data_IF_817996902456
#
_entry.id   IF_817996902456
#
_cell.length_a   1.000
_cell.length_b   1.000
_cell.length_c   1.000
_cell.angle_alpha   90.00
_cell.angle_beta   90.00
_cell.angle_gamma   90.00
#
_symmetry.space_group_name_H-M   'P 1'
#
loop_
_entity.id
_entity.type
_entity.pdbx_description
1 polymer ?
#
# COMPACT_ATOMS: atom_id res chain seq x y z
N UNK A 1 -15.43 -35.66 7.13
CA UNK A 1 -14.95 -35.18 8.89
C UNK A 1 -14.78 -34.69 9.19
N UNK A 2 -15.54 -34.74 10.86
CA UNK A 2 -15.78 -33.54 11.62
C UNK A 2 -14.75 -33.28 12.48
N UNK A 3 -14.21 -32.03 12.69
CA UNK A 3 -13.08 -31.90 13.26
C UNK A 3 -14.17 -30.54 14.79
N UNK A 4 -13.61 -31.11 15.96
CA UNK A 4 -14.09 -30.31 17.24
C UNK A 4 -12.95 -28.90 17.25
N UNK A 5 -13.37 -28.41 17.81
CA UNK A 5 -12.53 -27.35 18.53
C UNK A 5 -13.48 -26.96 19.55
N UNK A 6 -12.41 -26.89 20.70
CA UNK A 6 -12.50 -26.61 21.77
C UNK A 6 -12.06 -25.22 22.54
N UNK A 7 -12.89 -24.39 22.95
CA UNK A 7 -12.53 -23.20 23.42
C UNK A 7 -13.01 -22.46 25.13
N UNK A 8 -12.35 -22.15 25.73
CA UNK A 8 -12.67 -21.74 26.76
C UNK A 8 -12.80 -20.26 27.14
N UNK A 9 -14.34 -20.14 27.50
CA UNK A 9 -14.84 -18.85 28.07
C UNK A 9 -14.22 -18.01 29.16
N UNK A 10 -14.39 -16.67 29.79
CA UNK A 10 -13.57 -16.14 30.33
C UNK A 10 -14.43 -16.39 32.08
N UNK A 11 -15.22 -17.34 32.12
CA UNK A 11 -15.95 -17.74 33.29
C UNK A 11 -15.60 -19.22 33.17
N UNK A 12 -14.25 -19.96 32.40
CA UNK A 12 -13.89 -20.96 33.02
C UNK A 12 -15.11 -22.27 31.84
N UNK A 13 -15.88 -21.48 31.48
CA UNK A 13 -17.02 -22.88 30.66
C UNK A 13 -16.38 -23.21 29.17
N UNK A 14 -16.15 -24.73 29.28
CA UNK A 14 -15.58 -25.02 27.61
C UNK A 14 -16.80 -24.91 26.69
N UNK A 15 -16.58 -24.12 25.49
CA UNK A 15 -17.35 -24.11 24.79
C UNK A 15 -16.90 -25.18 23.21
N UNK A 16 -17.72 -25.77 22.78
CA UNK A 16 -17.25 -27.11 21.74
C UNK A 16 -17.91 -26.74 20.50
N UNK A 17 -17.16 -26.56 19.54
CA UNK A 17 -17.85 -26.17 18.26
C UNK A 17 -16.81 -27.60 17.26
N UNK A 18 -19.02 -27.85 16.69
CA UNK A 18 -17.95 -29.11 15.71
C UNK A 18 -18.98 -28.21 14.37
N UNK A 19 -17.68 -28.73 13.79
CA UNK A 19 -17.74 -28.38 11.91
C UNK A 19 -17.74 -29.51 11.08
N UNK A 20 -18.82 -29.77 10.68
CA UNK A 20 -19.01 -31.09 10.00
C UNK A 20 -18.88 -30.63 8.59
N UNK A 21 -18.11 -31.39 7.60
CA UNK A 21 -17.75 -30.64 6.12
C UNK A 21 -18.59 -31.44 5.65
N UNK A 22 -19.72 -30.70 4.70
CA UNK A 22 -20.23 -31.62 3.84
C UNK A 22 -20.11 -31.97 2.73
N UNK A 23 -18.49 -32.66 2.33
CA UNK A 23 -17.97 -33.60 1.17
C UNK A 23 -18.48 -35.07 1.29
N UNK A 24 -19.67 -35.35 1.80
CA UNK A 24 -20.33 -36.71 1.69
C UNK A 24 -21.28 -37.08 0.75
N UNK A 25 -21.86 -36.07 -0.19
CA UNK A 25 -22.98 -36.20 -0.99
C UNK A 25 -22.20 -35.99 -2.76
N UNK A 26 -21.41 -36.25 -3.07
CA UNK A 26 -21.06 -35.79 -4.27
C UNK A 26 -20.46 -37.70 -4.93
N UNK A 27 -21.22 -37.89 -5.20
CA UNK A 27 -21.77 -39.47 -6.14
C UNK A 27 -20.79 -39.45 -7.48
N UNK A 28 -20.23 -40.40 -7.22
CA UNK A 28 -18.87 -40.87 -8.04
C UNK A 28 -19.51 -40.75 -10.16
N UNK A 29 -19.24 -39.67 -10.25
CA UNK A 29 -19.18 -39.25 -11.78
C UNK A 29 -17.78 -39.31 -12.34
N UNK A 30 -17.43 -39.85 -13.42
CA UNK A 30 -15.87 -39.61 -13.67
C UNK A 30 -15.59 -38.22 -14.87
N UNK A 31 -15.79 -37.11 -13.59
CA UNK A 31 -15.19 -36.15 -14.16
C UNK A 31 -13.62 -35.96 -14.02
N UNK A 32 -12.60 -36.06 -14.98
CA UNK A 32 -11.37 -35.94 -14.97
C UNK A 32 -11.10 -34.29 -14.24
N UNK A 33 -11.35 -34.04 -13.48
CA UNK A 33 -10.98 -32.83 -12.64
C UNK A 33 -9.16 -32.97 -12.64
N UNK A 34 -8.85 -32.14 -13.26
CA UNK A 34 -7.25 -31.64 -13.17
C UNK A 34 -6.76 -31.33 -11.64
N UNK A 35 -5.65 -31.91 -11.64
CA UNK A 35 -4.65 -31.49 -10.51
C UNK A 35 -5.11 -29.87 -10.02
N UNK A 36 -5.10 -28.84 -11.08
CA UNK A 36 -5.08 -27.50 -10.62
C UNK A 36 -6.87 -27.47 -9.89
N UNK A 37 -7.60 -27.78 -10.45
CA UNK A 37 -9.17 -27.58 -9.76
C UNK A 37 -9.22 -28.26 -8.81
N UNK A 38 -8.79 -29.45 -8.23
CA UNK A 38 -8.67 -29.84 -7.20
C UNK A 38 -7.91 -28.95 -6.24
N UNK A 39 -6.77 -28.40 -6.18
CA UNK A 39 -5.94 -27.44 -5.44
C UNK A 39 -6.49 -26.45 -5.16
N UNK A 40 -7.15 -25.67 -6.91
CA UNK A 40 -8.19 -24.32 -6.12
C UNK A 40 -9.01 -24.61 -5.49
N UNK A 41 -9.80 -25.78 -5.51
CA UNK A 41 -11.17 -26.39 -4.48
C UNK A 41 -10.57 -26.23 -2.87
N UNK A 42 -9.50 -27.21 -2.82
CA UNK A 42 -9.04 -26.75 -1.42
C UNK A 42 -8.43 -25.54 -1.12
N UNK A 43 -7.81 -24.94 -1.73
CA UNK A 43 -7.70 -23.68 -1.38
C UNK A 43 -8.78 -22.84 -1.04
N UNK A 44 -9.95 -22.28 -2.08
CA UNK A 44 -11.03 -22.00 -1.72
C UNK A 44 -11.64 -22.58 -0.30
N UNK A 45 -11.54 -23.61 0.04
CA UNK A 45 -12.66 -24.39 1.28
C UNK A 45 -11.60 -23.55 2.35
N UNK A 46 -10.17 -23.45 2.44
CA UNK A 46 -9.28 -23.07 3.58
C UNK A 46 -9.61 -21.70 3.97
N UNK A 47 -9.10 -20.73 2.42
CA UNK A 47 -9.62 -19.61 2.71
C UNK A 47 -10.84 -19.28 3.57
N UNK A 48 -12.28 -19.40 2.96
CA UNK A 48 -13.50 -19.59 3.33
C UNK A 48 -13.66 -20.12 4.52
N UNK A 49 -12.81 -21.14 4.95
CA UNK A 49 -12.87 -21.54 6.60
C UNK A 49 -12.22 -20.41 7.72
N UNK A 50 -11.21 -20.03 7.15
CA UNK A 50 -10.22 -18.58 7.42
C UNK A 50 -11.31 -17.32 7.97
N UNK A 51 -11.73 -17.37 6.66
CA UNK A 51 -12.83 -15.70 6.97
C UNK A 51 -14.14 -15.98 7.41
N UNK A 52 -14.56 -17.73 8.00
CA UNK A 52 -15.37 -17.79 8.63
C UNK A 52 -14.97 -17.88 10.30
N UNK A 53 -13.77 -18.16 10.44
CA UNK A 53 -12.92 -18.20 11.88
C UNK A 53 -12.69 -16.74 12.05
N UNK A 54 -12.79 -15.37 11.12
CA UNK A 54 -12.93 -14.24 11.65
C UNK A 54 -14.13 -13.72 12.05
N UNK A 55 -14.89 -14.33 11.41
CA UNK A 55 -16.54 -14.14 11.80
C UNK A 55 -16.83 -14.55 13.28
N UNK A 56 -16.46 -15.23 13.71
CA UNK A 56 -16.42 -15.31 15.28
C UNK A 56 -15.94 -14.63 16.18
N UNK A 57 -15.07 -13.93 15.98
CA UNK A 57 -14.27 -12.76 16.76
C UNK A 57 -15.30 -11.89 17.44
N UNK A 58 -15.39 -11.95 18.64
CA UNK A 58 -15.98 -11.14 19.39
C UNK A 58 -16.21 -9.69 19.25
N UNK A 59 -17.35 -9.32 18.27
CA UNK A 59 -17.39 -7.83 18.01
C UNK A 59 -17.28 -6.87 19.30
N UNK A 60 -15.72 -6.66 19.71
CA UNK A 60 -15.78 -5.62 20.83
C UNK A 60 -16.65 -4.37 19.78
N UNK A 61 -17.67 -3.96 20.21
CA UNK A 61 -18.42 -2.29 20.06
C UNK A 61 -17.61 -1.32 20.72
N UNK A 62 -16.69 -1.01 20.21
CA UNK A 62 -16.84 0.32 20.97
C UNK A 62 -17.29 1.19 20.28
N UNK A 63 -18.31 1.65 21.15
CA UNK A 63 -19.43 2.36 21.01
C UNK A 63 -19.05 4.33 20.26
N UNK A 64 -19.91 4.18 19.32
CA UNK A 64 -20.05 5.54 18.85
C UNK A 64 -19.83 6.51 19.35
N UNK A 65 -19.12 6.99 20.22
CA UNK A 65 -18.74 8.04 20.93
C UNK A 65 -17.12 8.73 20.87
N UNK A 66 -16.07 7.88 20.17
CA UNK A 66 -15.14 8.81 19.94
C UNK A 66 -14.37 9.51 19.45
N UNK A 67 -15.17 10.11 18.58
CA UNK A 67 -15.29 11.33 17.73
C UNK A 67 -15.24 13.05 18.27
N UNK A 68 -15.44 12.85 19.76
CA UNK A 68 -15.52 13.83 20.68
C UNK A 68 -14.16 14.34 21.23
N UNK A 69 -12.92 13.05 21.76
CA UNK A 69 -12.34 13.49 22.55
C UNK A 69 -10.78 14.00 21.81
N UNK A 70 -10.36 15.16 22.39
CA UNK A 70 -9.55 16.01 21.79
C UNK A 70 -8.47 15.25 22.07
N UNK A 71 -7.42 14.48 20.87
CA UNK A 71 -6.80 13.57 20.69
C UNK A 71 -5.13 14.49 21.23
N UNK A 72 -5.21 14.30 22.67
CA UNK A 72 -3.75 14.25 22.86
C UNK A 72 -2.64 12.94 22.19
N UNK A 73 -2.26 13.62 21.41
CA UNK A 73 -1.33 12.07 20.89
C UNK A 73 -0.33 11.27 21.57
N UNK A 74 0.27 11.59 23.32
CA UNK A 74 0.80 11.23 24.18
C UNK A 74 -0.18 9.60 24.75
N UNK A 75 -1.41 9.45 24.49
CA UNK A 75 -2.46 8.94 24.95
C UNK A 75 -2.81 7.75 24.04
N UNK A 76 -2.57 7.16 22.96
CA UNK A 76 -2.89 6.57 21.63
C UNK A 76 -1.62 5.61 21.86
N UNK A 77 -2.19 4.05 22.72
CA UNK A 77 -0.63 3.50 22.74
C UNK A 77 -1.81 2.41 21.15
N UNK A 78 -0.35 1.78 20.70
CA UNK A 78 -0.55 0.63 19.81
C UNK A 78 -0.73 -0.36 20.29
N UNK A 79 -2.36 -0.08 19.67
CA UNK A 79 -2.97 -1.64 19.42
C UNK A 79 -2.70 -2.97 18.58
N UNK A 80 -2.18 -3.77 19.69
CA UNK A 80 -1.69 -5.35 18.49
C UNK A 80 -2.75 -5.97 18.55
N UNK A 81 -2.90 -6.54 17.01
CA UNK A 81 -4.30 -7.84 17.24
C UNK A 81 -3.38 -8.55 16.14
N UNK A 82 -2.96 -9.64 16.82
CA UNK A 82 -1.71 -10.81 16.28
C UNK A 82 -2.68 -11.71 15.54
N UNK A 83 -4.04 -11.50 15.58
CA UNK A 83 -5.05 -12.64 15.07
C UNK A 83 -5.66 -11.52 13.91
N UNK A 84 -5.11 -10.33 13.83
CA UNK A 84 -5.83 -9.84 12.48
C UNK A 84 -5.20 -9.80 11.36
N UNK A 85 -5.22 -11.23 10.70
CA UNK A 85 -4.54 -11.36 9.25
C UNK A 85 -5.10 -10.50 8.10
N UNK A 86 -6.18 -9.73 8.37
CA UNK A 86 -6.69 -9.15 6.70
C UNK A 86 -5.81 -8.12 6.10
N UNK A 87 -5.26 -8.16 6.97
CA UNK A 87 -3.69 -6.74 6.77
C UNK A 87 -2.53 -6.91 6.53
N UNK A 88 -1.95 -8.23 6.21
CA UNK A 88 -1.10 -9.06 5.52
C UNK A 88 -0.70 -8.52 4.25
N UNK A 89 0.21 -7.45 4.47
CA UNK A 89 0.74 -7.11 2.54
C UNK A 89 1.89 -8.21 2.18
N UNK A 90 2.14 -8.90 2.82
CA UNK A 90 3.09 -10.34 2.48
C UNK A 90 2.32 -11.41 1.85
N UNK A 91 1.06 -11.57 2.55
CA UNK A 91 0.49 -12.59 2.01
C UNK A 91 0.15 -13.10 0.58
N UNK A 92 0.31 -12.02 -0.70
CA UNK A 92 0.21 -11.96 -1.71
C UNK A 92 1.81 -11.82 -2.45
N UNK A 93 2.63 -12.34 -1.57
CA UNK A 93 3.77 -12.34 -2.36
C UNK A 93 4.35 -13.41 -3.12
N UNK A 94 5.44 -13.04 -3.99
CA UNK A 94 6.15 -14.42 -4.80
C UNK A 94 6.71 -15.30 -3.67
N UNK A 95 6.49 -16.51 -3.61
CA UNK A 95 6.87 -17.41 -2.47
C UNK A 95 8.32 -17.22 -2.41
N UNK A 96 9.20 -17.18 -3.31
CA UNK A 96 10.42 -17.37 -3.43
C UNK A 96 11.66 -16.18 -2.80
N UNK A 97 10.51 -14.40 -2.95
CA UNK A 97 10.79 -13.38 -2.23
C UNK A 97 10.16 -13.18 -0.75
N UNK A 98 9.65 -14.33 -0.27
CA UNK A 98 8.85 -13.60 0.69
C UNK A 98 9.99 -14.80 1.71
N UNK A 99 10.81 -15.89 1.46
CA UNK A 99 11.69 -16.41 1.42
C UNK A 99 13.14 -15.63 2.07
N UNK A 100 13.48 -14.58 0.42
CA UNK A 100 14.16 -13.78 0.94
C UNK A 100 13.94 -12.66 1.98
N UNK A 101 12.76 -12.00 1.86
CA UNK A 101 12.73 -11.42 2.76
C UNK A 101 12.90 -11.73 4.08
N UNK A 102 12.20 -12.86 4.51
CA UNK A 102 12.91 -13.65 6.01
C UNK A 102 14.33 -13.81 6.17
N UNK A 103 14.96 -14.27 5.10
CA UNK A 103 15.70 -14.27 5.01
C UNK A 103 17.05 -13.30 5.80
N UNK A 104 16.42 -11.93 4.70
CA UNK A 104 17.16 -10.57 5.45
C UNK A 104 16.96 -10.35 6.67
N UNK A 105 16.12 -10.23 7.09
CA UNK A 105 15.56 -10.57 8.30
C UNK A 105 16.57 -11.53 9.30
N UNK A 106 17.21 -12.79 8.64
CA UNK A 106 17.26 -13.88 9.53
C UNK A 106 16.54 -14.48 10.40
N UNK A 107 15.24 -14.71 10.02
CA UNK A 107 14.07 -15.01 10.19
C UNK A 107 13.70 -14.85 11.49
N UNK A 108 13.74 -13.04 11.98
CA UNK A 108 13.51 -13.05 13.18
C UNK A 108 12.52 -12.50 13.27
N UNK A 109 11.14 -13.23 13.82
CA UNK A 109 10.03 -12.93 14.31
C UNK A 109 9.61 -12.69 16.22
N UNK A 110 8.33 -11.68 16.61
CA UNK A 110 8.07 -12.41 17.21
C UNK A 110 7.04 -13.42 17.67
N UNK A 111 7.11 -14.64 18.71
CA UNK A 111 6.31 -15.67 18.53
C UNK A 111 5.19 -15.58 18.48
N UNK A 112 4.59 -14.59 19.55
CA UNK A 112 3.35 -14.31 19.50
C UNK A 112 2.29 -13.68 18.00
N UNK A 113 3.34 -13.63 16.68
CA UNK A 113 2.81 -13.50 15.29
C UNK A 113 3.04 -14.74 14.65
N UNK A 114 3.39 -15.37 15.00
CA UNK A 114 3.69 -16.87 14.41
C UNK A 114 2.23 -17.18 13.61
N UNK A 115 0.85 -16.77 13.86
CA UNK A 115 -0.68 -16.83 12.86
C UNK A 115 -0.21 -16.05 11.73
N UNK A 116 -0.12 -15.04 12.11
CA UNK A 116 0.51 -13.93 10.56
C UNK A 116 1.73 -14.36 9.68
N UNK A 117 2.68 -14.90 10.60
CA UNK A 117 3.54 -15.57 9.32
C UNK A 117 2.48 -16.67 8.70
N UNK A 118 2.38 -17.57 9.65
CA UNK A 118 2.31 -18.96 9.03
C UNK A 118 0.90 -18.66 7.85
N UNK A 119 0.01 -17.77 8.19
CA UNK A 119 -0.74 -17.02 7.02
C UNK A 119 -0.20 -16.92 5.91
N UNK A 120 0.97 -16.07 6.25
CA UNK A 120 1.58 -15.23 4.54
C UNK A 120 2.24 -16.14 3.52
N UNK A 121 2.87 -17.62 4.69
CA UNK A 121 2.98 -18.40 3.89
C UNK A 121 2.13 -19.29 2.64
N UNK A 122 1.56 -19.33 4.16
CA UNK A 122 0.00 -20.28 3.46
C UNK A 122 -0.22 -19.76 2.18
N UNK A 123 -0.72 -18.04 2.35
CA UNK A 123 -1.35 -17.52 1.11
C UNK A 123 -0.22 -17.44 -0.16
N UNK A 124 1.13 -17.00 0.18
CA UNK A 124 2.13 -17.08 -1.30
C UNK A 124 2.39 -18.88 -1.56
N UNK A 125 2.04 -19.76 -0.84
CA UNK A 125 2.25 -21.36 -1.42
C UNK A 125 1.45 -21.58 -2.15
N UNK A 126 -0.01 -20.90 -2.27
CA UNK A 126 -1.24 -21.52 -2.75
C UNK A 126 -0.95 -20.59 -4.13
N UNK A 127 -0.49 -18.92 -3.93
CA UNK A 127 -0.43 -18.29 -4.92
C UNK A 127 0.23 -18.50 -5.70
N UNK A 128 1.51 -19.30 -5.63
CA UNK A 128 2.57 -19.83 -6.61
C UNK A 128 3.16 -20.27 -7.83
N UNK A 129 1.65 -21.19 -7.67
CA UNK A 129 0.80 -21.73 -8.94
C UNK A 129 0.85 -20.84 -9.91
N UNK A 130 -0.07 -20.09 -10.08
CA UNK A 130 -0.54 -18.82 -10.19
C UNK A 130 0.56 -18.07 -10.63
N UNK A 131 1.73 -17.90 -9.95
CA UNK A 131 2.73 -16.83 -10.51
C UNK A 131 3.52 -17.45 -11.53
N UNK A 132 3.81 -19.30 -11.72
CA UNK A 132 4.09 -19.50 -12.66
C UNK A 132 3.80 -19.44 -13.60
N UNK A 133 2.12 -19.87 -13.50
CA UNK A 133 1.29 -20.25 -14.51
C UNK A 133 1.60 -19.24 -15.62
N UNK A 134 1.42 -17.98 -14.88
CA UNK A 134 1.34 -16.24 -15.20
C UNK A 134 2.54 -15.96 -16.10
N UNK A 135 3.89 -16.49 -15.23
CA UNK A 135 5.14 -16.29 -16.31
C UNK A 135 5.23 -16.73 -17.30
N UNK A 136 4.93 -18.35 -17.62
CA UNK A 136 4.76 -19.44 -18.58
C UNK A 136 4.18 -18.42 -19.75
N UNK A 137 2.84 -17.95 -19.32
CA UNK A 137 2.01 -17.67 -20.43
C UNK A 137 2.51 -16.37 -20.78
N UNK A 138 2.78 -15.05 -20.15
CA UNK A 138 2.85 -14.05 -20.09
C UNK A 138 4.03 -13.70 -19.74
N UNK A 139 5.10 -13.64 -19.83
CA UNK A 139 6.51 -13.29 -19.57
C UNK A 139 7.06 -12.51 -20.47
N UNK A 140 7.05 -13.61 -21.65
CA UNK A 140 7.36 -13.07 -23.01
C UNK A 140 6.62 -11.56 -23.88
N UNK A 141 5.53 -11.84 -23.43
CA UNK A 141 4.40 -10.11 -24.10
C UNK A 141 5.04 -9.48 -22.74
N UNK A 142 5.10 -9.38 -21.89
CA UNK A 142 5.14 -8.56 -20.85
C UNK A 142 5.95 -7.81 -20.62
N UNK A 143 7.57 -8.58 -21.28
CA UNK A 143 8.69 -8.39 -21.41
C UNK A 143 8.68 -7.54 -22.78
N UNK A 144 8.12 -7.70 -23.83
CA UNK A 144 7.91 -6.78 -24.84
C UNK A 144 6.94 -5.87 -25.00
N UNK A 145 6.00 -5.42 -23.99
CA UNK A 145 5.58 -4.57 -23.88
C UNK A 145 6.26 -2.96 -24.01
N UNK A 146 6.16 -1.94 -24.81
CA UNK A 146 6.34 -0.87 -24.74
C UNK A 146 5.60 0.01 -24.31
N UNK A 147 6.30 0.83 -23.14
CA UNK A 147 5.97 1.83 -22.53
C UNK A 147 5.86 3.36 -23.20
N UNK A 148 4.88 3.69 -24.55
CA UNK A 148 4.64 4.16 -25.40
C UNK A 148 4.20 5.47 -24.76
N UNK A 149 3.73 5.79 -23.60
CA UNK A 149 3.53 6.56 -22.92
C UNK A 149 4.10 7.31 -21.35
N UNK A 150 4.86 8.14 -21.59
CA UNK A 150 5.99 8.39 -20.28
C UNK A 150 4.86 8.42 -18.97
N UNK A 151 5.39 7.35 -17.60
CA UNK A 151 4.17 7.03 -16.76
C UNK A 151 3.92 9.13 -16.07
N UNK A 152 3.14 9.14 -15.35
CA UNK A 152 2.92 10.06 -14.46
C UNK A 152 3.11 9.69 -12.92
N UNK A 153 3.98 10.47 -12.07
CA UNK A 153 4.60 9.50 -10.84
C UNK A 153 3.67 10.87 -10.27
N UNK A 154 3.03 10.58 -9.12
CA UNK A 154 2.58 11.27 -7.98
C UNK A 154 3.05 11.16 -7.22
N UNK A 155 4.21 12.39 -6.41
CA UNK A 155 4.94 12.28 -5.61
C UNK A 155 4.79 13.21 -4.39
N UNK A 156 5.56 12.81 -3.40
CA UNK A 156 5.32 13.87 -1.95
C UNK A 156 4.84 12.30 -0.70
N UNK A 157 5.45 13.01 0.30
CA UNK A 157 5.68 12.76 1.70
C UNK A 157 4.18 11.63 2.04
N UNK A 158 4.30 10.56 2.43
CA UNK A 158 2.66 10.15 3.44
C UNK A 158 1.85 11.25 3.95
N UNK A 159 0.54 11.16 3.91
CA UNK A 159 -0.34 12.03 4.42
C UNK A 159 -0.18 13.43 4.06
N UNK A 160 0.37 13.53 3.06
CA UNK A 160 0.08 15.08 2.19
C UNK A 160 -0.84 15.14 1.27
N UNK A 161 -1.73 13.74 0.89
CA UNK A 161 -2.98 13.95 0.54
C UNK A 161 -2.91 13.17 -1.40
N UNK A 162 -1.48 12.64 -0.85
CA UNK A 162 -1.07 11.51 -2.29
C UNK A 162 -2.63 10.94 -3.06
N UNK A 163 -2.92 10.21 -1.86
CA UNK A 163 -4.14 9.31 -2.02
C UNK A 163 -5.39 10.46 -2.94
N UNK A 164 -5.82 11.38 -2.10
CA UNK A 164 -7.13 11.74 -2.83
C UNK A 164 -6.63 12.51 -4.14
N UNK A 165 -5.02 12.58 -4.30
CA UNK A 165 -4.68 13.34 -6.17
C UNK A 165 -4.97 11.82 -6.90
N UNK A 166 -4.41 11.16 -6.17
CA UNK A 166 -4.39 9.37 -7.18
C UNK A 166 -5.81 9.28 -7.27
N UNK A 167 -6.82 9.69 -6.42
CA UNK A 167 -8.09 8.98 -6.99
C UNK A 167 -8.78 10.35 -7.63
N UNK A 168 -8.49 11.45 -7.75
CA UNK A 168 -8.97 11.81 -8.90
C UNK A 168 -8.31 11.98 -9.93
N UNK A 169 -7.04 11.74 -10.50
CA UNK A 169 -6.62 10.86 -11.42
C UNK A 169 -6.99 9.74 -12.01
N UNK A 170 -7.35 8.77 -11.32
CA UNK A 170 -8.23 7.66 -11.37
C UNK A 170 -9.52 7.90 -12.12
N UNK A 171 -9.53 8.92 -12.08
CA UNK A 171 -11.36 8.82 -12.75
C UNK A 171 -10.86 9.96 -14.47
N UNK A 172 -9.83 9.89 -14.87
CA UNK A 172 -9.26 9.92 -16.11
C UNK A 172 -9.15 8.41 -17.21
N UNK A 173 -9.87 8.16 -17.40
CA UNK A 173 -10.47 6.73 -17.98
C UNK A 173 -9.27 6.53 -19.23
N UNK A 174 -8.84 7.00 -19.80
CA UNK A 174 -7.68 7.52 -20.65
C UNK A 174 -6.13 6.70 -19.62
N UNK A 175 -5.91 6.26 -18.83
CA UNK A 175 -5.28 6.21 -17.70
C UNK A 175 -5.66 5.16 -17.34
N UNK A 176 -3.95 4.40 -16.76
CA UNK A 176 -4.25 3.07 -16.05
C UNK A 176 -3.67 3.62 -14.66
N UNK A 177 -3.44 2.31 -13.63
CA UNK A 177 -2.96 2.73 -12.54
C UNK A 177 -3.37 0.99 -11.87
N UNK A 178 -2.12 1.16 -10.46
CA UNK A 178 -2.67 -0.31 -10.22
C UNK A 178 -3.49 -0.28 -8.83
N UNK A 179 -4.04 -1.53 -8.84
CA UNK A 179 -5.45 -1.33 -8.05
C UNK A 179 -4.97 -2.11 -6.36
N UNK A 180 -5.84 -1.96 -5.75
CA UNK A 180 -5.31 -2.67 -4.08
C UNK A 180 -5.42 -4.21 -4.36
N UNK A 181 -6.31 -4.60 -5.59
CA UNK A 181 -5.91 -6.02 -6.27
C UNK A 181 -4.40 -6.08 -6.77
N UNK A 182 -4.70 -5.57 -7.42
CA UNK A 182 -2.60 -5.68 -8.37
C UNK A 182 -1.61 -5.82 -7.43
N UNK A 183 -1.90 -5.13 -6.32
CA UNK A 183 -0.58 -4.56 -5.38
C UNK A 183 -0.83 -5.65 -4.13
N UNK A 184 -1.61 -6.30 -3.84
CA UNK A 184 -1.76 -7.16 -3.54
C UNK A 184 -1.30 -8.84 -4.10
N UNK A 185 -1.70 -8.83 -5.55
CA UNK A 185 -1.75 -10.01 -5.91
C UNK A 185 -0.16 -10.07 -7.43
N UNK A 186 0.38 -8.83 -7.06
CA UNK A 186 1.70 -8.84 -7.79
C UNK A 186 1.99 -9.74 -8.66
N UNK A 187 2.15 -10.64 -8.43
CA UNK A 187 2.94 -12.31 -9.08
C UNK A 187 1.95 -12.32 -10.24
N UNK A 188 0.73 -12.39 -9.88
CA UNK A 188 -0.31 -13.19 -10.91
C UNK A 188 -1.55 -12.23 -11.09
N UNK A 189 -1.65 -10.99 -11.03
CA UNK A 189 -3.12 -10.27 -11.26
C UNK A 189 -3.58 -10.67 -12.47
N UNK A 190 -2.89 -11.23 -13.66
CA UNK A 190 -3.46 -11.29 -14.98
C UNK A 190 -4.72 -12.21 -14.99
N UNK A 191 -3.50 -13.89 -14.27
CA UNK A 191 -4.30 -15.06 -14.33
C UNK A 191 -4.59 -15.37 -13.34
N UNK A 192 -4.76 -14.92 -12.31
CA UNK A 192 -5.62 -15.11 -10.70
C UNK A 192 -6.73 -14.05 -10.70
N UNK A 193 -6.91 -12.62 -11.55
CA UNK A 193 -7.61 -12.01 -10.99
C UNK A 193 -9.32 -12.80 -11.52
N UNK A 194 -9.87 -13.49 -11.82
CA UNK A 194 -11.27 -14.03 -11.89
C UNK A 194 -11.21 -14.95 -10.15
N UNK A 195 -10.11 -15.49 -9.41
CA UNK A 195 -9.98 -16.49 -7.99
C UNK A 195 -9.69 -15.56 -7.34
N UNK A 196 -8.07 -14.42 -7.21
CA UNK A 196 -8.27 -14.20 -6.00
C UNK A 196 -8.37 -12.31 -6.17
N UNK A 197 -9.38 -11.79 -7.02
CA UNK A 197 -9.93 -10.72 -6.99
C UNK A 197 -11.02 -10.37 -5.91
N UNK A 198 -11.82 -11.92 -5.98
CA UNK A 198 -13.14 -11.69 -4.94
C UNK A 198 -12.87 -11.72 -3.10
N UNK A 199 -11.72 -12.86 -3.13
CA UNK A 199 -10.89 -13.07 -1.91
C UNK A 199 -10.58 -11.90 -1.43
N UNK A 200 -9.70 -10.84 -2.27
CA UNK A 200 -9.20 -9.43 -1.79
C UNK A 200 -10.48 -8.56 -1.87
N UNK A 201 -11.20 -8.46 -2.11
CA UNK A 201 -12.23 -7.82 -1.83
C UNK A 201 -13.06 -7.86 -0.61
N UNK A 202 -12.80 -9.37 -0.20
CA UNK A 202 -14.05 -10.15 1.05
C UNK A 202 -12.63 -9.54 2.29
N UNK A 203 -11.72 -9.16 1.71
CA UNK A 203 -10.79 -9.64 3.03
C UNK A 203 -10.35 -7.84 3.42
N UNK A 204 -10.78 -6.93 2.63
CA UNK A 204 -10.90 -5.94 2.86
C UNK A 204 -11.58 -4.72 3.44
N UNK A 205 -11.49 -4.05 4.07
CA UNK A 205 -12.93 -2.82 5.31
C UNK A 205 -12.81 -2.35 4.07
N UNK A 206 -14.61 -1.84 4.33
CA UNK A 206 -15.04 -0.99 2.92
C UNK A 206 -14.35 0.48 3.33
N UNK A 207 -13.41 0.80 4.14
CA UNK A 207 -12.82 2.31 4.42
C UNK A 207 -11.86 1.80 5.42
N UNK A 208 -10.32 2.61 5.00
CA UNK A 208 -9.72 2.48 5.50
C UNK A 208 -9.28 2.77 7.23
N UNK A 209 -9.24 2.59 7.93
CA UNK A 209 -9.00 2.63 9.41
C UNK A 209 -8.38 3.79 9.99
N UNK A 210 -7.53 4.60 9.32
CA UNK A 210 -6.75 5.87 9.77
C UNK A 210 -7.30 6.91 9.45
N UNK A 211 -8.42 7.14 8.31
CA UNK A 211 -9.04 8.47 7.76
C UNK A 211 -10.25 8.39 6.72
N UNK A 212 -10.65 6.82 7.01
CA UNK A 212 -12.44 6.71 6.44
C UNK A 212 -12.36 6.73 5.14
N UNK A 213 -11.18 6.81 4.25
CA UNK A 213 -10.78 6.58 2.70
C UNK A 213 -11.55 5.39 2.34
N UNK A 214 -12.58 5.40 1.87
CA UNK A 214 -12.99 3.97 0.79
C UNK A 214 -12.15 2.94 0.33
N UNK A 215 -12.05 2.12 0.60
CA UNK A 215 -11.35 0.73 0.03
C UNK A 215 -12.02 -0.44 -0.82
N UNK A 216 -11.96 -0.59 -2.08
CA UNK A 216 -12.28 -1.67 -2.57
C UNK A 216 -11.29 -2.29 -3.30
N UNK A 217 -10.90 -3.97 -3.73
CA UNK A 217 -10.23 -4.16 -4.78
C UNK A 217 -9.51 -3.73 -6.12
N UNK A 218 -10.68 -2.80 -6.48
CA UNK A 218 -10.93 -1.93 -8.02
C UNK A 218 -10.02 -0.35 -7.83
N UNK A 219 -10.04 -0.07 -6.81
CA UNK A 219 -9.63 1.73 -6.00
C UNK A 219 -7.65 1.20 -6.28
N UNK A 220 -7.44 2.93 -6.69
CA UNK A 220 -6.11 3.06 -6.69
C UNK A 220 -4.96 2.94 -5.95
N UNK A 221 -4.31 1.98 -5.63
CA UNK A 221 -3.17 1.85 -4.28
C UNK A 221 -1.39 2.04 -5.16
N UNK A 222 -0.76 2.38 -4.27
CA UNK A 222 0.52 2.36 -4.40
C UNK A 222 0.95 1.43 -4.99
N UNK A 223 1.95 1.28 -5.93
CA UNK A 223 2.50 0.39 -6.49
C UNK A 223 4.44 -0.04 -5.65
N UNK A 224 4.18 0.22 -4.41
CA UNK A 224 5.41 -0.14 -3.54
C UNK A 224 4.90 -1.51 -2.85
N UNK A 225 3.96 -1.25 -2.44
CA UNK A 225 2.78 -2.72 -2.25
C UNK A 225 3.09 -4.05 -3.05
N UNK A 226 3.23 -3.64 -4.32
CA UNK A 226 3.45 -4.96 -5.57
C UNK A 226 4.52 -4.95 -5.24
N UNK A 227 5.71 -3.68 -5.21
CA UNK A 227 6.86 -3.95 -5.00
C UNK A 227 7.51 -5.08 -4.11
N UNK A 228 6.54 -5.11 -2.81
CA UNK A 228 7.35 -5.29 -1.39
C UNK A 228 6.90 -6.92 -1.73
N UNK A 229 5.82 -7.47 -2.72
CA UNK A 229 5.60 -8.70 -3.12
C UNK A 229 6.49 -9.38 -4.07
N UNK A 230 7.19 -8.86 -4.70
CA UNK A 230 8.37 -8.97 -6.07
C UNK A 230 9.69 -9.24 -5.53
N UNK A 231 10.39 -8.52 -5.10
CA UNK A 231 11.33 -8.05 -4.74
C UNK A 231 11.72 -7.91 -2.95
N UNK A 232 12.64 -7.91 -1.96
CA UNK A 232 12.79 -7.89 -1.09
C UNK A 232 13.46 -6.42 -0.36
N UNK A 233 13.79 -5.38 -1.76
CA UNK A 233 14.29 -4.48 -1.65
C UNK A 233 13.07 -3.20 -1.89
N UNK A 234 12.47 -3.53 -1.12
CA UNK A 234 11.10 -2.32 -1.02
C UNK A 234 10.93 -1.71 0.35
N UNK A 235 10.40 -0.70 0.37
CA UNK A 235 10.21 0.22 1.78
C UNK A 235 9.00 -0.69 2.87
N UNK A 236 8.01 -0.82 2.24
CA UNK A 236 6.91 -1.57 3.22
C UNK A 236 7.14 -2.87 3.62
N UNK A 237 8.40 -3.68 3.16
CA UNK A 237 8.66 -4.70 3.96
C UNK A 237 9.23 -4.35 5.13
N UNK A 238 9.85 -3.04 5.16
CA UNK A 238 10.24 -2.35 6.56
C UNK A 238 9.49 -2.50 7.58
N UNK A 239 7.90 -2.08 7.19
CA UNK A 239 6.99 -2.23 8.13
C UNK A 239 6.03 -3.48 8.77
N UNK A 240 6.50 -4.35 7.78
CA UNK A 240 6.59 -5.79 8.57
C UNK A 240 7.91 -6.41 9.37
N UNK A 241 9.28 -5.62 9.39
CA UNK A 241 9.99 -5.74 9.99
C UNK A 241 10.56 -4.48 10.84
N UNK A 242 9.63 -3.83 11.85
CA UNK A 242 10.47 -2.72 12.37
C UNK A 242 11.36 -2.54 12.85
N UNK A 243 12.07 -3.89 13.58
CA UNK A 243 13.47 -3.21 13.87
C UNK A 243 14.56 -3.50 12.79
N UNK A 244 14.23 -3.99 11.58
CA UNK A 244 14.96 -3.11 10.20
C UNK A 244 15.11 -2.33 9.85
N UNK A 245 13.80 -1.30 10.12
CA UNK A 245 13.47 -0.17 9.66
C UNK A 245 14.49 0.97 8.86
N UNK A 246 15.58 0.70 9.58
CA UNK A 246 17.07 1.86 8.79
C UNK A 246 17.29 1.51 7.53
N UNK A 247 17.63 -0.25 7.24
CA UNK A 247 17.54 -0.48 6.70
C UNK A 247 16.91 -0.51 5.88
N UNK A 248 15.75 -1.04 5.22
CA UNK A 248 13.99 -0.44 4.29
C UNK A 248 14.10 1.32 4.02
N UNK A 249 14.28 2.02 5.18
CA UNK A 249 14.14 3.48 4.51
C UNK A 249 15.28 3.68 3.33
N UNK A 250 16.48 2.77 3.38
CA UNK A 250 17.55 2.75 2.30
C UNK A 250 17.02 3.11 1.21
N UNK A 251 15.52 1.86 0.83
CA UNK A 251 15.01 2.39 -0.23
C UNK A 251 14.65 3.32 -1.24
N UNK A 252 14.04 4.35 -0.27
CA UNK A 252 13.31 5.62 -0.09
C UNK A 252 14.19 6.55 -1.32
N UNK A 253 15.39 6.54 -0.67
CA UNK A 253 16.40 7.66 -1.32
C UNK A 253 17.53 6.63 -2.29
N UNK A 254 17.04 5.69 -2.17
CA UNK A 254 19.00 4.31 -2.82
C UNK A 254 20.11 5.01 -2.80
N UNK A 255 20.04 5.67 -1.82
CA UNK A 255 21.73 6.04 -1.51
C UNK A 255 22.58 5.07 -0.59
N UNK A 256 23.40 4.55 -1.08
CA UNK A 256 24.24 3.99 -0.01
C UNK A 256 24.26 2.66 -0.61
N UNK A 257 23.37 2.34 -1.42
CA UNK A 257 22.88 0.78 -2.13
C UNK A 257 24.33 0.06 -3.00
N UNK A 258 24.32 -1.07 -3.13
CA UNK A 258 24.82 -1.70 -3.64
C UNK A 258 24.32 -1.38 -5.07
N UNK A 259 25.16 -1.87 -6.40
CA UNK A 259 24.82 -1.28 -7.40
C UNK A 259 23.66 -2.56 -7.88
N UNK A 260 24.33 -3.28 -7.71
CA UNK A 260 23.44 -4.63 -7.87
C UNK A 260 22.36 -4.45 -7.06
N UNK A 261 22.03 -4.16 -6.35
CA UNK A 261 20.56 -4.05 -5.13
C UNK A 261 19.44 -2.63 -6.21
N UNK A 262 20.15 -1.80 -6.61
CA UNK A 262 19.53 -0.86 -7.26
C UNK A 262 19.49 -1.33 -8.55
N UNK A 263 19.82 -2.06 -9.64
CA UNK A 263 19.57 -3.07 -11.11
C UNK A 263 18.76 -3.82 -10.74
N UNK A 264 18.52 -4.80 -9.53
CA UNK A 264 17.63 -5.48 -9.13
C UNK A 264 16.20 -4.96 -9.49
N UNK A 265 15.99 -3.66 -8.55
CA UNK A 265 15.37 -2.60 -8.03
C UNK A 265 14.40 -1.98 -9.82
N UNK A 266 15.34 -2.19 -9.84
CA UNK A 266 15.09 -1.27 -11.93
C UNK A 266 14.36 -2.11 -12.69
N UNK A 267 15.27 -3.10 -12.76
CA UNK A 267 14.93 -4.69 -13.68
C UNK A 267 13.16 -4.53 -13.11
N UNK A 268 12.94 -4.88 -11.78
CA UNK A 268 12.27 -5.14 -10.79
C UNK A 268 10.82 -4.02 -10.87
N UNK A 269 11.10 -3.09 -11.42
CA UNK A 269 10.13 -2.00 -10.98
C UNK A 269 9.83 -1.51 -12.75
N UNK A 270 10.73 -1.81 -13.38
CA UNK A 270 10.49 -1.64 -15.08
C UNK A 270 9.02 -2.85 -15.70
N UNK A 271 9.95 -4.24 -14.91
CA UNK A 271 9.33 -5.23 -15.51
C UNK A 271 7.60 -5.19 -14.59
N UNK A 272 7.36 -4.58 -13.75
CA UNK A 272 6.03 -4.40 -13.01
C UNK A 272 5.38 -3.28 -13.96
N UNK A 273 5.80 -1.79 -14.05
CA UNK A 273 5.21 -0.93 -15.38
C UNK A 273 4.88 -1.54 -16.41
N UNK A 274 5.41 -2.36 -16.46
CA UNK A 274 5.36 -3.29 -18.36
C UNK A 274 4.19 -3.97 -18.29
N UNK A 275 4.07 -4.86 -16.91
CA UNK A 275 2.79 -5.84 -16.67
C UNK A 275 1.45 -5.15 -16.35
N UNK A 276 1.93 -3.33 -16.05
CA UNK A 276 0.56 -2.69 -15.61
C UNK A 276 -0.14 -2.47 -16.84
N UNK A 277 1.16 -1.43 -18.04
CA UNK A 277 0.63 -1.06 -19.64
C UNK A 277 -0.25 -2.26 -19.88
N UNK A 278 0.48 -3.66 -19.84
CA UNK A 278 -0.35 -4.51 -20.72
C UNK A 278 -1.29 -5.06 -20.27
N UNK A 279 -1.89 -4.76 -19.31
CA UNK A 279 -2.97 -5.02 -18.07
C UNK A 279 -3.80 -3.77 -18.94
N UNK A 280 -3.45 -2.82 -18.54
CA UNK A 280 -4.41 -1.45 -19.19
C UNK A 280 -4.20 -1.30 -20.58
N UNK A 281 -3.95 -1.99 -21.34
CA UNK A 281 -3.69 -2.33 -22.93
C UNK A 281 -2.64 -0.62 -23.19
N UNK A 282 -1.90 -0.55 -23.19
CA UNK A 282 -0.72 0.56 -23.39
C UNK A 282 -1.58 1.88 -22.98
N UNK A 283 -2.18 1.94 -22.06
CA UNK A 283 -2.91 3.39 -21.73
C UNK A 283 -1.48 4.08 -20.34
N UNK A 284 -1.40 5.37 -20.29
CA UNK A 284 -0.40 5.88 -19.58
C UNK A 284 -1.15 5.31 -18.30
N UNK A 285 0.53 5.26 -17.54
CA UNK A 285 0.29 4.87 -16.06
C UNK A 285 0.08 6.02 -15.33
N UNK A 286 -0.52 6.63 -14.20
CA UNK A 286 -0.43 6.61 -12.85
C UNK A 286 -0.40 6.20 -11.60
N UNK A 287 1.07 6.70 -11.09
CA UNK A 287 1.61 5.63 -10.36
C UNK A 287 1.90 6.97 -9.23
N UNK A 288 1.12 6.10 -7.55
CA UNK A 288 1.19 7.07 -6.87
C UNK A 288 2.01 6.25 -5.20
N UNK A 289 3.29 7.03 -5.40
CA UNK A 289 4.23 6.11 -4.17
C UNK A 289 5.10 7.03 -3.71
N UNK A 290 4.65 7.31 -2.49
CA UNK A 290 5.58 8.27 -1.60
C UNK A 290 6.88 8.12 -1.75
N UNK A 291 7.48 6.93 -1.23
CA UNK A 291 9.02 6.68 -1.41
C UNK A 291 9.57 6.98 -3.02
N UNK A 292 8.77 6.97 -4.24
CA UNK A 292 9.09 7.69 -4.98
C UNK A 292 9.45 8.95 -4.94
N UNK A 293 9.36 9.87 -4.05
CA UNK A 293 9.84 11.45 -3.75
C UNK A 293 11.17 11.21 -3.46
N UNK A 294 11.77 10.49 -2.97
CA UNK A 294 13.49 10.16 -2.90
C UNK A 294 14.18 9.50 -3.93
N UNK A 295 13.66 8.83 -5.20
CA UNK A 295 13.66 8.17 -6.12
C UNK A 295 13.95 9.03 -7.95
N UNK A 296 13.29 10.58 -7.73
CA UNK A 296 13.21 11.55 -9.23
C UNK A 296 14.07 11.03 -9.54
N UNK A 297 15.71 11.22 -9.68
CA UNK A 297 16.55 10.91 -10.93
C UNK A 297 16.56 9.55 -11.01
N UNK A 298 16.11 8.11 -10.45
CA UNK A 298 16.14 6.80 -10.57
C UNK A 298 15.01 6.74 -11.92
N UNK A 299 13.98 7.26 -11.83
CA UNK A 299 12.86 7.30 -12.50
C UNK A 299 12.86 8.28 -13.82
N UNK A 300 13.98 9.49 -13.58
CA UNK A 300 14.28 10.03 -14.39
C UNK A 300 15.44 9.25 -15.77
N UNK A 301 16.08 8.63 -14.91
CA UNK A 301 16.82 8.03 -15.69
C UNK A 301 16.55 6.32 -16.42
N UNK A 302 15.34 6.13 -16.06
CA UNK A 302 14.66 4.71 -16.70
C UNK A 302 13.38 5.55 -17.41
N UNK A 303 13.01 6.60 -17.19
CA UNK A 303 12.11 7.48 -17.79
C UNK A 303 12.17 8.63 -18.05
N UNK A 304 12.86 9.12 -19.47
CA UNK A 304 13.41 10.73 -19.26
C UNK A 304 12.17 11.38 -19.63
N UNK A 305 11.22 11.25 -20.41
CA UNK A 305 9.95 11.84 -20.36
C UNK A 305 8.91 11.86 -19.17
N UNK A 306 9.18 11.15 -18.29
CA UNK A 306 8.39 11.32 -17.34
C UNK A 306 8.05 12.60 -16.89
N UNK A 307 6.14 12.24 -15.89
CA UNK A 307 6.09 13.67 -15.58
C UNK A 307 5.70 13.54 -13.97
N UNK A 308 6.01 14.45 -13.35
CA UNK A 308 5.81 14.49 -11.74
C UNK A 308 4.66 15.28 -11.18
N UNK A 309 4.02 15.05 -10.51
CA UNK A 309 3.34 16.00 -9.74
C UNK A 309 3.53 15.91 -8.38
N UNK A 310 4.32 16.75 -7.61
CA UNK A 310 4.79 16.68 -6.47
C UNK A 310 3.53 17.39 -5.07
N UNK A 311 3.18 16.87 -4.53
CA UNK A 311 1.67 17.00 -3.25
C UNK A 311 2.78 17.73 -1.99
N UNK A 312 2.86 18.50 -1.90
CA UNK A 312 3.11 18.65 -0.19
C UNK A 312 1.96 19.47 0.89
N UNK A 313 1.98 19.47 2.20
CA UNK A 313 1.11 19.83 3.09
C UNK A 313 2.03 20.26 3.99
N UNK A 314 1.24 21.12 5.09
CA UNK A 314 1.92 21.75 6.04
C UNK A 314 3.02 20.61 7.19
N UNK A 315 3.88 20.78 7.60
CA UNK A 315 4.88 19.90 7.74
C UNK A 315 4.24 19.42 9.15
N UNK A 316 3.96 20.10 10.41
CA UNK A 316 3.38 19.75 11.52
C UNK A 316 2.19 18.81 11.20
N UNK A 317 1.01 19.44 10.15
CA UNK A 317 0.06 18.35 10.23
C UNK A 317 0.61 17.38 9.42
N UNK A 318 1.44 16.51 8.80
CA UNK A 318 2.35 15.62 8.23
C UNK A 318 2.75 14.90 9.36
N UNK A 319 3.31 15.61 10.28
CA UNK A 319 3.90 14.45 11.63
C UNK A 319 2.80 13.93 12.26
N UNK A 320 2.18 14.94 12.56
CA UNK A 320 0.87 14.53 13.21
C UNK A 320 0.19 13.19 13.10
N UNK A 321 -0.36 13.83 11.43
CA UNK A 321 -0.92 12.57 10.65
C UNK A 321 -0.43 11.24 10.25
N UNK A 322 0.98 11.18 10.26
CA UNK A 322 1.96 10.31 10.27
C UNK A 322 2.01 9.32 11.40
N UNK A 323 2.18 10.15 12.38
CA UNK A 323 2.51 9.56 13.67
C UNK A 323 1.16 8.55 14.16
N UNK A 324 0.27 9.02 13.88
CA UNK A 324 -1.61 8.62 14.16
C UNK A 324 -1.36 7.52 13.09
N UNK A 325 -0.60 7.58 11.81
CA UNK A 325 -1.03 6.19 10.63
C UNK A 325 -0.50 5.30 10.96
N UNK A 326 1.27 5.58 11.75
CA UNK A 326 1.92 4.26 12.08
C UNK A 326 1.37 3.80 13.49
N UNK A 327 0.70 4.59 14.43
CA UNK A 327 0.29 3.74 15.35
C UNK A 327 -0.92 3.02 14.87
N UNK A 328 -1.61 3.32 14.23
CA UNK A 328 -2.96 2.49 13.72
C UNK A 328 -2.18 1.26 13.13
N UNK A 329 -1.40 1.55 12.20
CA UNK A 329 -0.95 0.43 10.50
C UNK A 329 0.08 -0.56 10.73
N UNK A 330 0.72 -0.29 11.85
CA UNK A 330 2.33 -1.10 11.96
C UNK A 330 2.18 -2.23 12.92
N UNK A 331 0.97 -2.47 14.04
CA UNK A 331 0.28 -3.28 14.49
C UNK A 331 -0.39 -4.25 13.71
N UNK A 332 -0.84 -3.91 12.53
CA UNK A 332 -1.36 -4.78 11.91
C UNK A 332 -0.66 -5.35 10.56
N UNK A 333 0.65 -4.88 10.08
CA UNK A 333 1.20 -5.32 8.93
C UNK A 333 2.74 -6.19 9.89
N UNK A 334 3.27 -5.70 11.07
CA UNK A 334 4.34 -6.06 11.49
C UNK A 334 4.30 -8.02 12.05
N UNK A 335 4.99 -8.25 11.74
CA UNK A 335 5.72 -9.74 12.27
C UNK A 335 6.91 -9.36 13.55
N UNK A 336 7.28 -8.39 14.19
CA UNK A 336 7.92 -8.28 14.82
C UNK A 336 7.21 -7.09 16.22
N UNK A 337 7.81 -7.03 17.44
CA UNK A 337 7.22 -5.79 18.45
C UNK A 337 7.54 -4.47 18.14
N UNK A 338 7.07 -3.32 17.24
CA UNK A 338 6.93 -2.14 17.00
C UNK A 338 8.03 -1.43 18.79
N UNK A 339 8.75 -0.49 18.33
CA UNK A 339 9.56 0.26 19.55
C UNK A 339 8.97 1.60 18.78
N UNK A 340 8.30 2.70 19.67
CA UNK A 340 7.60 3.47 19.33
C UNK A 340 8.57 4.24 18.92
N UNK A 341 9.61 4.67 19.61
CA UNK A 341 10.45 6.14 19.59
C UNK A 341 11.44 5.65 18.62
N UNK A 342 11.99 4.54 18.32
CA UNK A 342 12.69 4.24 17.34
C UNK A 342 11.94 4.82 15.98
N UNK A 343 10.83 4.42 15.79
CA UNK A 343 9.56 4.40 14.76
C UNK A 343 9.62 6.05 14.43
N UNK A 344 9.39 6.58 15.68
CA UNK A 344 9.55 8.49 15.10
C UNK A 344 10.28 9.17 14.79
N UNK A 345 11.56 8.87 15.62
CA UNK A 345 13.01 9.25 14.96
C UNK A 345 13.57 8.73 13.77
N UNK A 346 13.03 7.37 13.10
CA UNK A 346 13.25 6.55 11.97
C UNK A 346 12.13 7.76 10.68
N UNK A 347 10.88 7.97 11.53
CA UNK A 347 10.14 8.57 10.88
C UNK A 347 10.83 10.19 10.45
N UNK A 348 11.31 10.99 11.28
CA UNK A 348 11.26 12.21 11.05
C UNK A 348 12.46 12.47 10.26
N UNK A 349 14.11 11.50 10.70
CA UNK A 349 15.06 10.96 9.98
C UNK A 349 14.83 11.14 8.11
N UNK A 350 13.58 10.04 8.00
CA UNK A 350 13.50 9.95 6.24
C UNK A 350 12.89 10.82 5.81
N UNK A 351 11.98 11.80 6.48
CA UNK A 351 11.41 12.94 6.25
C UNK A 351 12.59 13.70 5.63
N UNK A 352 13.03 14.40 6.44
CA UNK A 352 14.37 15.34 5.89
C UNK A 352 15.11 14.26 5.10
N UNK A 353 15.81 12.81 4.90
CA UNK A 353 16.88 12.49 3.54
C UNK A 353 15.87 12.68 2.30
N UNK A 354 14.56 12.58 2.45
CA UNK A 354 13.90 12.49 1.21
C UNK A 354 13.52 13.69 0.74
N UNK A 355 13.42 14.81 1.42
CA UNK A 355 13.17 16.06 0.72
C UNK A 355 13.80 16.99 0.68
N UNK A 356 15.16 16.90 1.02
CA UNK A 356 16.75 17.24 0.88
C UNK A 356 16.54 16.90 -0.09
N UNK A 357 16.93 15.66 -0.38
CA UNK A 357 17.21 14.69 -2.06
C UNK A 357 16.26 14.96 -2.99
N UNK A 358 14.87 15.02 -2.61
CA UNK A 358 13.81 15.82 -3.73
C UNK A 358 13.84 17.26 -4.00
N UNK A 359 14.31 18.27 -3.25
CA UNK A 359 14.66 19.52 -2.93
C UNK A 359 15.72 19.55 -4.75
N UNK A 360 16.77 18.85 -4.27
CA UNK A 360 18.00 18.95 -5.22
C UNK A 360 17.69 18.15 -6.65
N UNK A 361 16.88 17.03 -6.37
CA UNK A 361 16.88 16.28 -7.66
C UNK A 361 15.56 16.65 -8.81
N UNK A 362 14.35 17.24 -8.34
CA UNK A 362 13.52 18.09 -8.76
C UNK A 362 13.80 18.87 -9.83
N UNK A 363 14.73 19.93 -9.75
CA UNK A 363 16.13 20.99 -10.97
C UNK A 363 16.03 20.14 -12.14
N UNK A 364 16.30 18.45 -11.91
CA UNK A 364 16.99 18.04 -13.09
C UNK A 364 15.12 17.62 -14.26
N UNK A 365 14.19 17.65 -13.49
CA UNK A 365 12.97 16.80 -14.35
C UNK A 365 13.09 18.16 -15.71
N UNK A 366 12.81 18.13 -16.69
CA UNK A 366 12.30 18.98 -18.24
C UNK A 366 11.03 19.86 -17.56
N UNK A 367 11.96 21.29 -18.31
CA UNK A 367 10.24 21.65 -18.62
C UNK A 367 9.06 21.42 -19.32
N UNK A 368 7.53 21.44 -18.53
CA UNK A 368 6.93 21.14 -18.76
C UNK A 368 6.23 19.24 -18.52
N UNK A 369 6.95 19.06 -17.71
CA UNK A 369 6.88 17.46 -16.87
C UNK A 369 6.71 17.73 -15.15
N UNK A 370 6.70 18.65 -14.81
CA UNK A 370 6.95 19.28 -13.42
C UNK A 370 5.41 19.87 -12.86
N UNK A 371 5.20 19.53 -12.03
CA UNK A 371 3.71 20.53 -11.25
C UNK A 371 3.64 19.71 -9.70
N UNK A 372 3.89 21.46 -9.37
CA UNK A 372 3.48 21.50 -7.88
C UNK A 372 2.22 21.53 -7.03
N UNK A 373 1.49 20.67 -5.86
CA UNK A 373 -0.06 21.22 -5.27
C UNK A 373 0.06 21.22 -4.21
N UNK A 374 -0.65 22.30 -3.64
CA UNK A 374 -0.56 22.92 -2.13
C UNK A 374 -1.75 21.99 -1.76
N UNK A 375 -1.11 21.09 -0.64
CA UNK A 375 -2.35 20.39 -0.43
C UNK A 375 -4.21 21.14 0.22
N UNK A 376 -3.81 22.33 0.88
CA UNK A 376 -4.79 23.00 1.31
C UNK A 376 -5.29 23.78 0.06
N UNK A 377 -4.76 23.92 -1.19
CA UNK A 377 -4.97 24.41 -2.44
C UNK A 377 -6.23 23.40 -2.80
N UNK A 378 -5.50 22.22 -3.25
CA UNK A 378 -6.70 20.94 -3.92
C UNK A 378 -7.90 20.88 -2.58
N UNK A 379 -7.56 20.85 -1.68
CA UNK A 379 -8.81 20.44 -0.75
C UNK A 379 -10.32 21.84 -1.06
N UNK A 380 -9.80 23.09 -1.08
CA UNK A 380 -10.34 23.77 -1.37
C UNK A 380 -10.81 24.39 -2.72
N UNK A 381 -10.12 23.75 -3.66
CA UNK A 381 -10.39 23.78 -5.40
C UNK A 381 -10.34 23.15 -6.15
N UNK A 382 -10.26 21.71 -5.94
CA UNK A 382 -9.80 20.67 -6.24
C UNK A 382 -10.02 20.25 -7.59
N UNK A 383 -11.08 20.92 -8.22
CA UNK A 383 -10.97 21.05 -10.14
C UNK A 383 -10.51 21.67 -10.09
N UNK A 384 -10.05 22.98 -9.83
CA UNK A 384 -9.42 24.38 -10.39
C UNK A 384 -7.60 23.81 -10.83
N UNK A 385 -7.44 23.16 -9.15
CA UNK A 385 -6.06 22.49 -8.88
C UNK A 385 -5.73 21.62 -10.42
N UNK A 386 -6.52 20.50 -10.06
CA UNK A 386 -6.41 19.52 -10.89
C UNK A 386 -6.40 19.78 -12.52
N UNK A 387 -7.24 21.22 -12.49
CA UNK A 387 -7.38 21.42 -14.46
C UNK A 387 -5.51 22.56 -14.76
N UNK A 388 -5.51 23.08 -13.67
CA UNK A 388 -3.88 23.86 -13.92
C UNK A 388 -3.08 22.81 -13.82
N UNK A 389 -2.89 21.37 -13.05
CA UNK A 389 -1.80 20.28 -13.39
C UNK A 389 -2.09 19.76 -14.35
N UNK A 390 -3.29 19.62 -15.16
CA UNK A 390 -3.32 18.84 -16.36
C UNK A 390 -2.49 20.14 -17.61
N UNK A 391 -3.18 21.31 -17.06
CA UNK A 391 -2.30 22.61 -18.13
C UNK A 391 -0.70 22.37 -17.97
N UNK A 392 -0.29 22.10 -16.91
CA UNK A 392 0.99 22.38 -16.59
C UNK A 392 2.11 21.27 -17.26
N UNK A 393 1.34 20.02 -17.21
CA UNK A 393 2.21 18.92 -17.83
C UNK A 393 1.61 18.86 -19.11
N UNK A 394 0.93 19.44 -19.78
CA UNK A 394 0.18 18.91 -21.17
C UNK A 394 -0.40 18.07 -21.51
N UNK A 395 -1.19 17.41 -20.58
CA UNK A 395 -2.47 16.38 -20.46
C UNK A 395 -3.92 17.14 -20.97
N UNK A 396 -4.06 16.18 -22.14
CA UNK A 396 -5.76 16.97 -23.15
C UNK A 396 -6.37 16.64 -22.63
N UNK A 397 -6.63 15.53 -21.68
CA UNK A 397 -7.97 14.58 -21.85
C UNK A 397 -8.79 15.12 -20.44
N UNK A 398 -8.66 16.45 -19.88
CA UNK A 398 -9.10 16.82 -18.61
C UNK A 398 -10.32 17.20 -19.00
N UNK A 399 -11.03 18.22 -19.94
CA UNK A 399 -12.27 18.49 -20.38
C UNK A 399 -13.17 17.29 -20.97
N UNK A 400 -12.58 16.04 -21.62
CA UNK A 400 -13.02 15.00 -21.70
C UNK A 400 -13.22 14.12 -20.50
N UNK A 401 -12.97 14.57 -19.37
CA UNK A 401 -12.79 13.54 -18.07
C UNK A 401 -13.72 14.96 -16.75
N UNK A 402 -13.33 16.22 -17.11
CA UNK A 402 -14.21 17.22 -16.07
C UNK A 402 -15.38 16.14 -15.14
N UNK A 403 -16.43 16.18 -16.47
CA UNK A 403 -17.54 15.61 -15.48
C UNK A 403 -17.40 14.23 -14.48
N UNK A 404 -16.28 13.15 -14.28
CA UNK A 404 -16.48 12.24 -13.54
C UNK A 404 -15.15 12.85 -12.50
N UNK A 405 -14.28 14.31 -12.82
CA UNK A 405 -13.75 13.98 -11.95
C UNK A 405 -14.65 15.22 -10.48
N UNK A 406 -15.81 16.05 -11.44
CA UNK A 406 -16.83 16.81 -10.37
C UNK A 406 -17.66 15.75 -9.49
N UNK A 407 -17.96 14.60 -10.08
CA UNK A 407 -18.80 13.29 -9.79
C UNK A 407 -17.88 13.05 -8.49
N UNK A 408 -16.63 12.77 -8.71
CA UNK A 408 -16.11 11.95 -7.62
C UNK A 408 -15.42 13.15 -6.48
N UNK A 409 -15.44 14.36 -6.54
CA UNK A 409 -15.34 15.65 -5.77
C UNK A 409 -16.66 15.60 -5.00
N UNK A 410 -17.70 16.09 -5.59
CA UNK A 410 -19.21 15.97 -4.95
C UNK A 410 -19.50 14.39 -3.98
N UNK A 411 -19.22 13.59 -4.54
CA UNK A 411 -18.69 12.49 -3.69
C UNK A 411 -18.48 12.26 -2.15
N UNK A 412 -17.02 12.66 -2.43
CA UNK A 412 -15.89 12.66 -1.69
C UNK A 412 -14.96 13.98 -1.28
N UNK A 413 -14.92 14.64 -1.78
CA UNK A 413 -14.76 16.05 -1.51
C UNK A 413 -14.77 16.79 -0.08
N UNK A 414 -16.27 16.34 0.79
CA UNK A 414 -15.92 16.40 2.04
C UNK A 414 -14.64 15.61 2.65
N UNK A 415 -13.39 16.21 2.61
CA UNK A 415 -12.51 15.63 3.52
C UNK A 415 -12.46 16.15 4.72
N UNK A 416 -12.66 15.69 5.75
CA UNK A 416 -12.95 16.31 7.33
C UNK A 416 -11.23 16.37 7.78
N UNK A 417 -10.69 17.50 7.69
CA UNK A 417 -9.23 17.68 7.97
C UNK A 417 -9.06 17.49 9.48
N UNK A 418 -8.47 16.90 10.28
CA UNK A 418 -8.29 16.47 11.63
C UNK A 418 -7.26 17.96 11.91
N UNK A 419 -7.85 18.51 12.97
CA UNK A 419 -7.38 19.51 13.46
C UNK A 419 -6.46 18.65 14.76
N UNK A 420 -4.88 19.18 14.94
CA UNK A 420 -4.31 18.48 15.94
C UNK A 420 -3.66 20.09 17.17
N UNK A 421 -4.12 19.69 18.42
CA UNK A 421 -3.31 20.35 19.55
C UNK A 421 -2.42 20.19 19.43
N UNK A 422 -1.45 21.36 19.49
CA UNK A 422 0.04 20.82 19.20
C UNK A 422 1.16 21.72 20.71
N UNK A 423 1.11 20.83 21.42
CA UNK A 423 2.19 21.33 22.46
C UNK A 423 3.39 22.00 21.84
N UNK A 424 3.60 23.29 22.32
CA UNK A 424 5.05 24.12 21.94
C UNK A 424 6.69 23.36 21.71
N UNK A 425 6.30 22.15 22.72
CA UNK A 425 7.53 21.12 22.56
C UNK A 425 8.09 20.68 21.44
N UNK A 426 6.63 19.89 21.08
CA UNK A 426 6.22 19.17 20.20
C UNK A 426 6.49 19.71 18.58
N UNK A 427 5.88 21.18 19.03
CA UNK A 427 6.49 22.08 17.27
C UNK A 427 7.81 22.26 17.56
N UNK A 428 8.28 22.72 18.56
CA UNK A 428 10.02 22.88 18.37
C UNK A 428 10.61 21.80 18.07
N UNK A 429 10.56 20.77 18.63
CA UNK A 429 11.03 19.54 17.73
C UNK A 429 10.83 18.95 16.46
N UNK A 430 9.85 19.14 15.84
CA UNK A 430 9.34 19.42 14.35
C UNK A 430 10.15 20.17 14.07
N UNK A 431 10.11 21.84 14.40
CA UNK A 431 10.54 22.46 13.67
C UNK A 431 12.31 22.68 13.48
N UNK A 432 13.05 22.22 14.58
CA UNK A 432 14.14 22.13 14.43
C UNK A 432 15.09 21.32 13.89
N UNK A 433 14.25 20.18 13.53
CA UNK A 433 14.39 19.23 12.44
C UNK A 433 14.05 19.57 10.99
N UNK A 434 13.23 19.93 10.63
CA UNK A 434 12.37 20.41 9.38
C UNK A 434 12.06 22.15 8.98
N UNK A 435 12.81 22.46 9.50
CA UNK A 435 12.70 24.14 9.19
C UNK A 435 12.92 24.14 7.39
N UNK A 436 13.71 23.55 7.02
CA UNK A 436 13.46 23.55 5.50
C UNK A 436 12.83 23.28 4.66
N UNK A 437 11.86 22.64 5.70
CA UNK A 437 10.81 21.98 4.57
C UNK A 437 9.39 23.21 4.61
N UNK A 438 9.88 24.09 5.86
CA UNK A 438 9.09 25.03 6.06
C UNK A 438 9.40 26.30 4.99
N UNK A 439 10.49 26.58 4.79
CA UNK A 439 10.98 27.52 3.97
C UNK A 439 10.81 26.82 2.88
N UNK A 440 10.88 25.88 2.44
CA UNK A 440 11.27 25.44 0.88
C UNK A 440 9.81 25.33 0.18
N UNK A 441 8.75 25.03 1.61
CA UNK A 441 7.10 25.27 0.69
C UNK A 441 6.29 26.02 1.32
N UNK A 442 6.77 27.18 1.57
CA UNK A 442 6.37 28.70 2.00
C UNK A 442 5.44 28.09 3.08
N UNK A 443 5.74 27.11 4.45
CA UNK A 443 4.91 27.41 5.67
C UNK A 443 5.48 28.15 6.52
N UNK A 444 4.78 28.82 7.78
CA UNK A 444 5.38 29.56 8.29
C UNK A 444 5.48 28.61 9.67
N UNK A 445 6.51 29.15 11.01
CA UNK A 445 6.94 27.76 11.80
C UNK A 445 6.08 27.62 12.65
#
# INVERSE_FOLDING_TARGET
MSVTFASYSPDGSLNTLNVTCPLASVTSEKLQVSPVSRFVSVAYTVASLLLEMQRYQPRLQIGGNIYKEIFHLPSMKMQENVFDIKYEPLAGAYLPNLLRIFAQNKFLFSPRYFPKVAYSFLISSIMYPFCISEKVKYDRKIENTEIKQPPIFLVGHWRSGTTYLHNLFSQDKSMGYFTTFHSTVAGAFITGERFFKPLVEASIPEKRPMDDVPMSADLPQEEEYAMGCLTPYAYYNGWCFPRNMKFYNKFVCMEGMPGEVIEEWKRTYLYLLKKGTFYWKGRRLVLKNPANTGRIKILLDMFPEAKFVHIFRNPYEVYFSMMKFLRIVLPRYTYQRPDEEKIEENMMELYVKMYRKFLKEKEEIPDGNFSEVRYENLIKRPIQELKRVYKELGLKTFEQYNGAFRKYVEKYGHIKTSKYQMDEETKSKIYKKWAFAFDAFGYEP
#
